data_IF_971131149816
#
_entry.id   IF_971131149816
#
_cell.length_a   1.000
_cell.length_b   1.000
_cell.length_c   1.000
_cell.angle_alpha   90.00
_cell.angle_beta   90.00
_cell.angle_gamma   90.00
#
_symmetry.space_group_name_H-M   'P 1'
#
loop_
_entity.id
_entity.type
_entity.pdbx_description
1 polymer ?
#
# COMPACT_ATOMS: atom_id res chain seq x y z
N UNK A 1 -4.80 -25.14 19.91
CA UNK A 1 -5.33 -24.32 19.41
C UNK A 1 -4.90 -23.64 17.90
N UNK A 2 -4.84 -23.75 17.15
CA UNK A 2 -4.15 -23.28 16.03
C UNK A 2 -4.29 -21.88 15.36
N UNK A 3 -3.68 -21.09 15.80
CA UNK A 3 -3.39 -19.60 15.39
C UNK A 3 -3.45 -19.79 14.00
N UNK A 4 -5.11 -19.53 13.33
CA UNK A 4 -5.72 -18.95 11.75
C UNK A 4 -4.42 -17.81 12.00
N UNK A 5 -3.25 -17.50 11.64
CA UNK A 5 -2.68 -16.66 11.12
C UNK A 5 -3.70 -16.16 9.73
N UNK A 6 -4.31 -14.78 10.21
CA UNK A 6 -5.11 -13.85 9.65
C UNK A 6 -4.58 -13.72 8.00
N UNK A 7 -4.88 -14.47 6.49
CA UNK A 7 -4.06 -14.82 5.21
C UNK A 7 -4.57 -13.12 4.71
N UNK A 8 -4.47 -11.82 5.80
CA UNK A 8 -4.25 -10.61 4.69
C UNK A 8 -3.63 -10.08 4.34
N UNK A 9 -3.80 -10.08 2.84
CA UNK A 9 -2.78 -9.73 1.64
C UNK A 9 -2.81 -8.60 1.83
N UNK A 10 -1.95 -7.05 2.24
CA UNK A 10 -1.73 -5.75 2.17
C UNK A 10 -1.22 -5.82 0.44
N UNK A 11 -2.38 -4.81 -0.48
CA UNK A 11 -2.18 -4.49 -1.79
C UNK A 11 -1.90 -2.68 -2.02
N UNK A 12 -1.00 -2.75 -1.74
CA UNK A 12 -0.47 -1.05 -2.49
C UNK A 12 -0.71 -0.97 -3.39
N UNK A 13 -1.74 -0.39 -4.23
CA UNK A 13 -1.82 0.30 -5.65
C UNK A 13 -0.92 2.01 -5.66
N UNK A 14 -0.11 1.85 -6.55
CA UNK A 14 0.91 3.19 -7.18
C UNK A 14 -0.12 4.20 -7.34
N UNK A 15 -0.03 4.96 -6.99
CA UNK A 15 -0.85 6.55 -7.16
C UNK A 15 -1.01 7.03 -8.75
N UNK A 16 0.30 6.62 -9.28
CA UNK A 16 0.91 6.99 -10.91
C UNK A 16 -0.05 5.82 -11.63
N UNK A 17 -0.81 4.81 -11.11
CA UNK A 17 -1.82 3.97 -12.26
C UNK A 17 -3.06 4.34 -12.17
N UNK A 18 -3.07 5.22 -11.86
CA UNK A 18 -4.68 5.61 -11.50
C UNK A 18 -4.80 6.71 -12.66
N UNK A 19 -4.07 7.39 -13.08
CA UNK A 19 -4.12 7.39 -14.44
C UNK A 19 -4.05 7.19 -15.98
N UNK A 20 -4.22 6.00 -15.75
CA UNK A 20 -4.11 4.47 -16.84
C UNK A 20 -5.80 3.83 -16.63
N UNK A 21 -6.29 4.09 -18.13
CA UNK A 21 -7.91 3.68 -18.23
C UNK A 21 -7.35 2.01 -17.88
N UNK A 22 -7.08 1.34 -17.80
CA UNK A 22 -6.63 -0.19 -17.97
C UNK A 22 -6.69 -0.49 -16.13
N UNK A 23 -6.58 0.10 -15.36
CA UNK A 23 -6.26 -0.36 -13.98
C UNK A 23 -7.32 -0.85 -13.11
N UNK A 24 -8.62 -0.34 -13.09
CA UNK A 24 -9.46 -1.19 -13.14
C UNK A 24 -9.71 -2.40 -13.62
N UNK A 25 -9.67 -3.02 -14.90
CA UNK A 25 -9.45 -3.95 -14.99
C UNK A 25 -8.34 -4.69 -14.89
N UNK A 26 -7.26 -4.24 -15.28
CA UNK A 26 -5.79 -5.26 -14.64
C UNK A 26 -5.92 -5.34 -12.71
N UNK A 27 -6.24 -4.68 -11.82
CA UNK A 27 -6.86 -4.51 -10.73
C UNK A 27 -7.50 -6.13 -10.59
N UNK A 28 -8.86 -5.89 -11.06
CA UNK A 28 -9.72 -7.06 -10.70
C UNK A 28 -8.96 -8.11 -11.60
N UNK A 29 -8.46 -8.37 -12.51
CA UNK A 29 -7.90 -9.61 -12.51
C UNK A 29 -6.87 -10.35 -11.67
N UNK A 30 -5.93 -9.18 -11.11
CA UNK A 30 -5.29 -9.84 -10.49
C UNK A 30 -6.01 -9.95 -9.13
N UNK A 31 -6.63 -9.30 -8.37
CA UNK A 31 -7.39 -9.32 -7.54
C UNK A 31 -8.00 -10.71 -7.55
N UNK A 32 -8.92 -11.16 -8.67
CA UNK A 32 -9.76 -12.24 -8.95
C UNK A 32 -8.84 -13.95 -8.70
N UNK A 33 -7.67 -13.59 -8.88
CA UNK A 33 -6.74 -14.77 -8.63
C UNK A 33 -6.78 -15.40 -7.14
N UNK A 34 -6.99 -16.71 -7.02
CA UNK A 34 -6.70 -17.25 -6.28
C UNK A 34 -5.99 -17.37 -4.95
N UNK A 35 -4.78 -16.83 -5.17
CA UNK A 35 -2.99 -16.23 -4.33
C UNK A 35 -3.25 -14.99 -3.86
N UNK A 36 -4.57 -14.45 -3.84
CA UNK A 36 -4.98 -13.24 -2.95
C UNK A 36 -6.32 -13.61 -1.77
N UNK A 37 -6.02 -13.90 -0.89
CA UNK A 37 -6.77 -14.10 0.07
C UNK A 37 -7.06 -12.92 1.09
N UNK A 38 -8.28 -12.66 0.97
CA UNK A 38 -8.41 -11.52 2.08
C UNK A 38 -7.46 -9.82 1.79
N UNK A 39 -7.37 -9.58 0.60
CA UNK A 39 -7.09 -8.10 0.03
C UNK A 39 -7.43 -7.31 0.83
N UNK A 40 -6.61 -6.11 1.47
CA UNK A 40 -6.68 -4.67 2.30
C UNK A 40 -5.44 -4.49 0.94
N UNK A 41 -6.46 -2.81 0.07
CA UNK A 41 -6.37 -2.37 -0.75
C UNK A 41 -5.66 -1.05 -0.28
N UNK A 42 -4.86 -0.28 -0.49
CA UNK A 42 -4.12 1.02 -0.42
C UNK A 42 -3.85 1.92 -1.46
N UNK A 43 -3.94 2.95 -1.70
CA UNK A 43 -4.18 3.58 -2.77
C UNK A 43 -3.21 4.88 -2.63
N UNK A 44 -2.23 4.70 -3.63
CA UNK A 44 -1.50 6.01 -2.82
C UNK A 44 -1.85 7.21 -3.70
N UNK A 45 -1.30 8.82 -3.48
CA UNK A 45 -1.89 9.73 -3.54
C UNK A 45 -1.53 10.10 -4.75
N UNK A 46 -0.33 10.07 -5.87
CA UNK A 46 -0.18 10.20 -6.88
C UNK A 46 -0.16 11.39 -7.37
N UNK A 47 -1.06 12.31 -8.63
CA UNK A 47 -1.23 13.81 -8.90
C UNK A 47 -1.57 14.67 -7.82
N UNK A 48 -3.03 14.02 -6.83
CA UNK A 48 -3.16 14.64 -5.97
C UNK A 48 -2.43 15.03 -4.94
N UNK A 49 -1.35 14.35 -4.27
CA UNK A 49 -0.52 14.40 -3.89
C UNK A 49 0.92 15.15 -3.80
N UNK A 50 1.00 15.05 -5.25
CA UNK A 50 1.92 16.31 -6.33
C UNK A 50 1.28 17.56 -5.86
N UNK A 51 0.00 18.11 -5.85
CA UNK A 51 -0.24 19.08 -5.69
C UNK A 51 0.21 19.78 -4.42
N UNK A 52 0.00 18.59 -3.17
CA UNK A 52 0.03 18.89 -2.46
C UNK A 52 1.90 19.74 -1.79
N UNK A 53 2.79 18.58 -2.67
CA UNK A 53 3.52 19.11 -2.45
C UNK A 53 4.29 20.60 -3.36
N UNK A 54 3.26 20.63 -4.36
CA UNK A 54 3.42 21.84 -5.15
C UNK A 54 3.22 23.19 -4.05
N UNK A 55 1.70 23.13 -3.40
CA UNK A 55 1.05 23.43 -2.45
C UNK A 55 2.09 23.82 -0.98
N UNK A 56 2.81 23.23 -0.53
CA UNK A 56 3.94 23.37 0.83
C UNK A 56 4.92 24.16 0.39
N UNK A 57 5.46 24.13 -1.32
CA UNK A 57 6.89 24.72 -1.79
C UNK A 57 6.24 26.46 -1.35
N UNK A 58 4.76 26.58 -2.07
CA UNK A 58 3.69 27.94 -2.25
C UNK A 58 4.09 28.64 -1.02
N UNK A 59 3.20 27.55 -0.12
CA UNK A 59 2.81 28.29 1.55
C UNK A 59 3.26 28.02 2.66
N UNK A 60 5.01 27.60 2.39
CA UNK A 60 5.33 27.12 3.02
C UNK A 60 4.95 26.66 4.93
N UNK A 61 4.16 25.52 4.77
CA UNK A 61 3.26 24.51 5.55
C UNK A 61 4.23 23.49 6.06
N UNK A 62 4.45 23.34 7.25
CA UNK A 62 5.41 22.24 7.62
C UNK A 62 4.95 20.85 7.02
N UNK A 63 6.23 19.79 7.59
CA UNK A 63 5.85 18.79 7.05
C UNK A 63 4.69 17.67 7.43
N UNK A 64 3.99 18.12 8.75
CA UNK A 64 3.20 17.05 9.18
C UNK A 64 1.89 17.30 8.57
N UNK A 65 1.75 18.67 8.63
CA UNK A 65 0.89 19.31 7.80
C UNK A 65 0.87 18.87 5.88
N UNK A 66 2.12 18.51 5.56
CA UNK A 66 1.87 18.18 4.50
C UNK A 66 1.92 16.77 4.74
N UNK A 67 2.02 16.00 5.33
CA UNK A 67 1.69 14.31 5.29
C UNK A 67 -0.05 14.23 5.22
N UNK A 68 -0.44 14.86 6.09
CA UNK A 68 -1.92 14.69 6.92
C UNK A 68 -2.56 14.90 5.42
N UNK A 69 -2.30 16.16 4.36
CA UNK A 69 -3.12 16.59 3.13
C UNK A 69 -2.71 15.35 2.21
N UNK A 70 -1.73 14.70 2.22
CA UNK A 70 -1.24 13.57 1.16
C UNK A 70 -1.33 12.27 1.75
N UNK A 71 -2.25 12.36 2.67
CA UNK A 71 -3.01 11.31 3.58
C UNK A 71 -4.28 11.13 2.58
N UNK A 72 -4.89 12.63 2.81
CA UNK A 72 -6.39 13.17 2.27
C UNK A 72 -6.51 13.06 1.07
N UNK A 73 -5.30 13.13 0.22
CA UNK A 73 -5.10 12.51 -1.26
C UNK A 73 -5.06 11.34 -1.78
N UNK A 74 -4.75 10.57 -0.71
CA UNK A 74 -4.89 9.25 -0.77
C UNK A 74 -6.34 8.49 -0.47
N UNK A 75 -7.14 9.65 0.29
CA UNK A 75 -8.45 8.99 0.52
C UNK A 75 -9.52 9.63 -0.58
N UNK A 76 -9.12 10.21 -1.40
CA UNK A 76 -9.54 11.00 -2.20
C UNK A 76 -9.02 10.05 -3.62
N UNK A 77 -8.15 9.52 -4.15
CA UNK A 77 -7.68 8.40 -4.70
C UNK A 77 -8.23 6.68 -4.39
N UNK A 78 -8.75 6.67 -3.31
CA UNK A 78 -9.52 5.10 -2.71
C UNK A 78 -11.10 5.30 -2.88
N UNK A 79 -11.58 6.95 -3.00
CA UNK A 79 -12.77 6.78 -3.31
C UNK A 79 -13.28 7.02 -4.94
N UNK A 80 -11.88 7.51 -5.51
CA UNK A 80 -12.05 7.15 -7.40
C UNK A 80 -11.59 6.02 -7.38
N UNK A 81 -11.14 4.96 -6.77
CA UNK A 81 -11.12 3.16 -6.98
C UNK A 81 -12.07 2.80 -6.85
N UNK A 82 -13.04 2.93 -5.97
CA UNK A 82 -13.85 2.72 -4.89
C UNK A 82 -15.27 2.87 -6.44
N UNK A 83 -14.98 3.89 -6.90
CA UNK A 83 -16.02 4.22 -7.96
C UNK A 83 -16.28 3.69 -9.32
N UNK A 84 -14.89 3.64 -9.75
CA UNK A 84 -14.54 2.49 -10.56
C UNK A 84 -14.54 1.08 -11.08
N UNK A 85 -14.38 0.66 -9.86
CA UNK A 85 -14.40 -0.93 -9.62
C UNK A 85 -15.57 -1.54 -8.65
N UNK A 86 -16.23 -1.91 -9.37
CA UNK A 86 -17.70 -1.86 -8.48
C UNK A 86 -17.42 -3.21 -6.75
N UNK A 87 -16.33 -4.28 -7.22
CA UNK A 87 -16.72 -4.98 -6.39
C UNK A 87 -15.48 -4.46 -5.17
N UNK A 88 -14.98 -3.27 -4.97
CA UNK A 88 -14.34 -2.47 -4.28
C UNK A 88 -15.33 -1.66 -3.53
N UNK A 89 -14.92 -1.15 -1.74
CA UNK A 89 -15.27 -0.76 -0.86
C UNK A 89 -14.46 0.08 -0.09
N UNK A 90 -15.02 1.21 0.56
CA UNK A 90 -13.72 2.34 1.24
C UNK A 90 -13.85 1.51 2.47
N UNK A 91 -13.39 1.44 3.80
CA UNK A 91 -13.60 0.58 4.57
C UNK A 91 -12.24 1.92 6.07
N UNK A 92 -12.89 2.25 6.69
CA UNK A 92 -11.78 2.89 7.76
C UNK A 92 -11.50 2.10 8.83
N UNK A 93 -12.08 0.72 9.04
CA UNK A 93 -11.46 0.24 10.07
C UNK A 93 -11.79 -1.59 9.78
N UNK A 94 -11.05 -2.40 11.04
CA UNK A 94 -10.49 -3.64 10.75
C UNK A 94 -12.17 -4.16 10.80
N UNK A 95 -13.19 -4.03 11.15
CA UNK A 95 -14.62 -4.72 11.63
C UNK A 95 -15.48 -4.36 10.27
N UNK A 96 -15.45 -2.83 9.31
CA UNK A 96 -15.94 -2.48 7.91
C UNK A 96 -15.11 -3.58 7.09
N UNK A 97 -13.64 -3.96 6.97
CA UNK A 97 -12.63 -4.88 6.35
C UNK A 97 -13.22 -5.77 6.35
N UNK A 98 -13.38 -6.57 7.82
CA UNK A 98 -13.78 -7.82 8.29
C UNK A 98 -15.36 -8.02 7.57
N UNK A 99 -16.02 -7.22 7.60
CA UNK A 99 -17.47 -7.39 6.73
C UNK A 99 -17.72 -7.33 4.98
N UNK A 100 -16.60 -6.39 4.57
CA UNK A 100 -16.22 -6.08 3.11
C UNK A 100 -16.16 -7.76 2.51
N UNK A 101 -14.97 -8.64 3.15
CA UNK A 101 -14.33 -9.53 2.83
C UNK A 101 -16.04 -10.44 3.21
N UNK A 102 -16.14 -10.76 4.40
CA UNK A 102 -17.68 -11.51 4.15
C UNK A 102 -18.98 -11.25 3.00
N UNK A 103 -18.63 -10.09 2.56
CA UNK A 103 -19.45 -9.94 1.58
C UNK A 103 -18.99 -9.77 -0.02
N UNK A 104 -17.83 -10.65 -0.05
CA UNK A 104 -17.05 -10.97 -1.59
C UNK A 104 -16.37 -9.15 -1.95
N UNK A 105 -16.38 -8.34 -1.03
CA UNK A 105 -15.75 -7.04 -1.69
C UNK A 105 -14.69 -6.44 -1.24
N UNK A 106 -14.11 -6.22 -2.08
CA UNK A 106 -12.17 -5.46 -1.85
C UNK A 106 -12.32 -4.53 -1.29
N UNK A 107 -12.41 -4.65 0.67
CA UNK A 107 -11.64 -3.28 0.85
C UNK A 107 -10.71 -2.52 0.91
N UNK A 108 -10.94 -1.00 0.28
CA UNK A 108 -9.54 0.01 0.39
C UNK A 108 -9.85 0.48 1.93
N UNK A 109 -8.79 1.13 1.81
CA UNK A 109 -8.64 1.24 3.51
C UNK A 109 -8.66 2.98 3.24
N UNK A 110 -9.16 3.56 3.84
CA UNK A 110 -9.01 4.96 4.14
C UNK A 110 -8.30 5.24 5.22
N UNK A 111 -6.74 5.91 4.80
CA UNK A 111 -5.66 6.02 5.74
C UNK A 111 -6.09 7.21 6.81
N UNK A 112 -6.93 7.72 6.11
CA UNK A 112 -6.73 9.39 7.00
C UNK A 112 -8.12 8.85 8.16
N UNK A 113 -8.68 7.90 8.03
CA UNK A 113 -10.14 7.63 8.99
C UNK A 113 -9.17 6.52 9.91
N UNK A 114 -8.11 5.78 9.16
CA UNK A 114 -7.34 4.73 10.32
C UNK A 114 -6.21 4.97 10.70
N UNK A 115 -5.12 5.45 10.01
CA UNK A 115 -4.31 6.07 10.76
C UNK A 115 -4.44 6.74 12.20
N UNK A 116 -5.18 7.89 12.12
CA UNK A 116 -5.13 8.34 13.43
C UNK A 116 -5.83 7.41 14.96
N UNK A 117 -6.01 6.35 14.99
CA UNK A 117 -6.96 5.53 16.07
C UNK A 117 -5.60 4.66 15.76
N UNK A 118 -4.94 4.02 15.09
CA UNK A 118 -4.23 2.94 15.25
C UNK A 118 -2.36 3.31 15.26
N UNK A 119 -2.14 4.19 14.79
CA UNK A 119 -0.92 4.82 15.49
C UNK A 119 -0.56 4.70 17.07
N UNK A 120 -1.25 5.60 17.42
CA UNK A 120 -1.59 5.57 18.85
C UNK A 120 -1.34 4.26 19.97
N UNK A 121 -1.33 3.13 19.04
CA UNK A 121 -1.62 1.63 19.43
C UNK A 121 -0.07 0.88 18.82
N UNK A 122 0.17 0.84 18.58
CA UNK A 122 1.80 0.70 17.72
C UNK A 122 2.66 1.03 18.22
N UNK A 123 3.89 -0.14 18.18
CA UNK A 123 5.08 0.29 18.73
C UNK A 123 6.13 1.07 17.42
N UNK A 124 5.67 0.70 16.26
CA UNK A 124 6.15 1.27 15.02
C UNK A 124 5.83 2.62 14.79
N UNK A 125 6.48 3.57 14.91
CA UNK A 125 6.36 5.21 14.74
C UNK A 125 6.29 5.79 13.29
N UNK A 126 5.01 5.58 12.70
CA UNK A 126 5.33 6.19 10.90
C UNK A 126 5.47 7.75 11.10
N UNK A 127 6.41 8.05 10.54
CA UNK A 127 7.48 9.79 10.53
C UNK A 127 6.37 10.61 9.49
N UNK A 128 5.63 11.11 10.05
CA UNK A 128 5.07 12.35 9.23
C UNK A 128 5.45 13.13 8.43
N UNK A 129 6.13 12.66 7.86
CA UNK A 129 7.19 13.41 7.01
C UNK A 129 7.49 12.99 5.25
N UNK A 130 8.16 13.91 4.18
CA UNK A 130 7.94 13.20 2.62
C UNK A 130 8.67 12.16 2.29
N UNK A 131 9.40 11.38 3.79
CA UNK A 131 10.22 10.08 3.92
C UNK A 131 9.17 8.65 3.93
N UNK A 132 8.38 9.37 4.27
CA UNK A 132 6.85 8.29 4.58
C UNK A 132 5.61 8.72 3.58
N UNK A 133 5.96 7.91 2.73
CA UNK A 133 4.98 7.62 1.27
C UNK A 133 3.63 6.60 1.41
N UNK A 134 3.05 6.44 0.53
CA UNK A 134 2.06 5.67 1.10
C UNK A 134 2.76 3.84 0.44
N UNK A 135 4.09 3.63 0.43
CA UNK A 135 4.50 2.80 0.45
C UNK A 135 5.17 2.22 1.73
N UNK A 136 5.51 3.52 2.66
CA UNK A 136 5.81 3.61 3.74
C UNK A 136 4.53 2.92 4.86
N UNK A 137 3.25 3.61 4.58
CA UNK A 137 1.88 3.53 5.57
C UNK A 137 1.48 2.01 4.46
N UNK A 138 1.80 1.36 3.49
CA UNK A 138 1.30 -0.13 3.55
C UNK A 138 2.30 -0.95 3.80
N UNK A 139 3.60 -0.98 4.15
CA UNK A 139 4.58 -1.43 5.04
C UNK A 139 3.79 -1.15 6.36
N UNK A 140 3.91 -0.09 7.35
CA UNK A 140 3.11 -0.05 8.25
C UNK A 140 1.85 -0.50 8.87
N UNK A 141 0.88 -0.10 7.70
CA UNK A 141 -0.39 -1.10 7.73
C UNK A 141 0.13 -2.65 7.59
N UNK A 142 0.83 -3.13 7.03
CA UNK A 142 1.20 -4.52 6.77
C UNK A 142 1.54 -5.29 8.00
N UNK A 143 2.73 -4.57 9.04
CA UNK A 143 3.02 -4.96 10.37
C UNK A 143 1.86 -4.54 11.47
N UNK A 144 1.14 -3.52 11.24
CA UNK A 144 0.15 -3.24 12.57
C UNK A 144 -1.22 -3.89 12.39
N UNK A 145 -1.07 -5.01 11.28
CA UNK A 145 -2.67 -5.89 10.91
C UNK A 145 -1.82 -7.06 10.67
N UNK A 146 -0.88 -6.91 11.35
CA UNK A 146 -0.25 -8.64 10.97
C UNK A 146 -0.81 -9.32 9.91
N UNK A 147 -0.67 -8.58 8.95
CA UNK A 147 -1.07 -9.44 7.48
C UNK A 147 0.48 -10.38 7.37
N UNK A 148 0.11 -11.29 6.20
CA UNK A 148 1.38 -12.33 5.76
C UNK A 148 1.60 -11.89 4.49
N UNK A 149 1.42 -10.88 3.99
CA UNK A 149 2.24 -10.46 2.83
C UNK A 149 1.67 -9.20 2.28
N UNK A 150 2.76 -7.84 1.92
CA UNK A 150 2.50 -7.22 1.37
C UNK A 150 2.93 -7.06 -0.63
N UNK A 151 1.94 -6.47 -1.14
CA UNK A 151 1.58 -6.74 -2.77
C UNK A 151 2.29 -5.11 -3.33
N UNK A 152 3.06 -4.61 -3.76
CA UNK A 152 3.63 -3.58 -4.33
C UNK A 152 3.01 -3.83 -6.13
N UNK A 153 1.69 -2.99 -6.21
CA UNK A 153 1.53 -2.67 -7.58
C UNK A 153 2.04 -1.34 -8.07
N UNK A 154 3.26 -1.57 -9.52
CA UNK A 154 3.69 -0.18 -9.66
C UNK A 154 3.85 -0.57 -11.43
N UNK A 155 3.54 0.50 -11.96
CA UNK A 155 3.86 1.01 -13.14
C UNK A 155 5.06 0.13 -14.19
N UNK A 156 5.95 -0.34 -13.45
CA UNK A 156 7.48 -0.71 -14.24
C UNK A 156 7.66 -2.31 -13.08
N UNK A 157 8.17 -3.10 -13.66
CA UNK A 157 8.99 -4.17 -13.52
C UNK A 157 9.76 -4.08 -12.42
N UNK A 158 10.26 -4.65 -11.57
CA UNK A 158 11.45 -5.18 -10.90
C UNK A 158 12.49 -6.41 -11.72
N UNK A 159 13.48 -5.61 -11.45
CA UNK A 159 14.59 -5.82 -11.78
C UNK A 159 15.01 -7.08 -10.91
N UNK A 160 15.78 -8.57 -11.17
CA UNK A 160 16.19 -9.05 -9.94
C UNK A 160 17.15 -8.62 -9.08
N UNK A 161 16.98 -8.89 -7.98
CA UNK A 161 17.87 -8.53 -6.72
C UNK A 161 18.68 -7.20 -6.82
N UNK A 162 17.74 -6.42 -6.82
CA UNK A 162 18.22 -4.63 -6.27
C UNK A 162 18.46 -4.49 -4.86
N UNK A 163 19.00 -3.98 -4.46
CA UNK A 163 18.78 -4.09 -3.08
C UNK A 163 17.77 -2.39 -2.89
N UNK A 164 17.03 -3.08 -1.63
CA UNK A 164 16.04 -1.93 -1.41
C UNK A 164 16.81 -0.32 -1.56
N UNK A 165 18.12 0.06 -0.44
CA UNK A 165 18.66 1.22 -1.02
C UNK A 165 18.71 2.28 -2.09
N UNK A 166 18.61 1.09 -3.31
CA UNK A 166 19.24 1.67 -4.37
C UNK A 166 17.95 1.55 -5.00
N UNK A 167 16.30 1.08 -4.82
CA UNK A 167 15.09 1.05 -5.06
C UNK A 167 14.77 2.39 -4.67
N UNK A 168 14.92 2.93 -3.26
CA UNK A 168 14.86 4.21 -2.92
C UNK A 168 15.50 4.92 -3.54
N UNK A 169 16.85 4.65 -3.75
CA UNK A 169 17.53 6.15 -4.16
C UNK A 169 16.77 6.55 -5.33
N UNK A 170 16.38 5.64 -7.02
CA UNK A 170 15.33 5.80 -8.25
C UNK A 170 14.07 5.94 -7.60
N UNK A 171 13.77 6.26 -6.50
CA UNK A 171 12.52 6.55 -6.53
C UNK A 171 11.01 6.05 -6.54
N UNK A 172 11.85 4.46 -6.71
CA UNK A 172 11.09 3.33 -6.72
C UNK A 172 9.98 2.91 -5.67
N UNK A 173 10.52 2.87 -4.62
CA UNK A 173 9.89 3.02 -2.94
C UNK A 173 10.52 4.19 -2.37
N UNK A 174 9.53 4.38 -0.78
CA UNK A 174 10.34 5.63 0.01
C UNK A 174 11.50 4.69 0.76
N UNK A 175 12.29 6.02 1.48
CA UNK A 175 13.05 5.77 1.99
C UNK A 175 12.72 4.77 3.47
N UNK A 176 11.46 5.15 4.16
CA UNK A 176 10.58 4.25 5.59
C UNK A 176 10.22 2.65 5.15
N UNK A 177 10.22 2.67 3.67
CA UNK A 177 9.38 0.85 3.66
C UNK A 177 10.97 0.07 3.17
N UNK A 178 12.10 0.90 3.08
CA UNK A 178 13.46 0.30 2.42
C UNK A 178 13.88 0.04 3.81
N UNK A 179 13.84 0.95 5.05
CA UNK A 179 14.69 0.44 6.55
C UNK A 179 13.31 -0.55 7.20
N UNK A 180 12.57 -0.70 6.96
CA UNK A 180 11.75 -1.90 7.23
C UNK A 180 11.42 -3.27 6.27
N UNK A 181 11.97 -3.16 5.12
CA UNK A 181 12.21 -4.49 4.52
C UNK A 181 12.46 -5.86 5.03
N UNK A 182 13.23 -5.79 6.28
CA UNK A 182 13.84 -7.05 7.10
C UNK A 182 12.68 -6.96 8.37
N UNK A 183 11.76 -6.50 8.30
CA UNK A 183 10.58 -6.84 9.62
C UNK A 183 9.15 -7.25 9.00
N UNK A 184 9.45 -6.90 7.50
CA UNK A 184 8.52 -7.76 6.48
C UNK A 184 7.98 -8.84 6.71
N UNK A 185 6.54 -9.27 6.70
CA UNK A 185 6.60 -11.11 6.19
C UNK A 185 7.01 -11.17 4.76
N UNK A 186 6.42 -11.31 3.74
CA UNK A 186 6.86 -11.15 2.42
C UNK A 186 6.11 -9.91 1.57
N UNK A 187 7.35 -9.76 0.44
CA UNK A 187 6.94 -8.57 -0.10
C UNK A 187 7.18 -8.70 -1.50
N UNK A 188 5.75 -8.73 -2.25
CA UNK A 188 5.97 -8.80 -3.73
C UNK A 188 5.86 -8.24 -4.39
N UNK A 189 5.91 -7.75 -5.56
CA UNK A 189 6.26 -6.71 -6.56
C UNK A 189 5.16 -7.32 -8.12
N UNK A 190 4.75 -6.38 -8.28
CA UNK A 190 3.79 -6.56 -9.89
C UNK A 190 3.91 -5.46 -10.34
N UNK A 191 4.38 -5.60 -11.67
CA UNK A 191 4.23 -4.35 -12.97
C UNK A 191 2.58 -5.22 -13.60
N UNK A 192 1.76 -3.93 -12.65
CA UNK A 192 0.56 -4.03 -13.22
C UNK A 192 0.25 -3.60 -14.97
N UNK A 193 1.23 -2.90 -15.40
CA UNK A 193 1.53 -2.84 -17.01
C UNK A 193 1.70 -3.63 -18.08
N UNK A 194 2.36 -5.01 -17.34
CA UNK A 194 2.87 -5.96 -18.03
C UNK A 194 2.01 -6.60 -18.84
N UNK A 195 2.42 -7.24 -19.72
CA UNK A 195 1.51 -8.44 -20.40
C UNK A 195 0.72 -9.43 -19.54
N UNK A 196 1.70 -9.93 -18.47
CA UNK A 196 1.09 -10.83 -17.75
C UNK A 196 1.39 -10.44 -16.50
N UNK A 197 0.58 -10.56 -15.21
CA UNK A 197 0.18 -10.14 -14.10
C UNK A 197 1.21 -11.69 -13.01
N UNK A 198 2.48 -11.28 -13.14
CA UNK A 198 3.10 -12.32 -12.22
C UNK A 198 3.76 -11.53 -11.20
N UNK A 199 3.63 -11.86 -10.12
CA UNK A 199 4.48 -11.62 -8.91
C UNK A 199 5.91 -12.13 -8.84
N UNK A 200 6.67 -11.05 -8.67
CA UNK A 200 8.46 -11.00 -8.28
C UNK A 200 8.10 -10.79 -6.94
N UNK A 201 8.83 -12.34 -6.40
CA UNK A 201 8.90 -12.08 -4.79
C UNK A 201 10.95 -11.10 -4.72
N UNK A 202 10.01 -9.51 -3.80
CA UNK A 202 11.43 -8.92 -3.75
C UNK A 202 11.75 -9.21 -2.71
N UNK A 203 11.51 -9.65 -1.60
CA UNK A 203 11.23 -10.04 -0.17
C UNK A 203 10.87 -11.05 0.62
N UNK A 204 11.17 -11.84 1.56
CA UNK A 204 10.67 -12.90 2.27
C UNK A 204 11.70 -12.92 3.62
N UNK A 205 10.64 -12.96 4.73
CA UNK A 205 11.75 -13.17 6.25
C UNK A 205 11.80 -14.53 6.25
N UNK A 206 11.19 -15.66 5.86
CA UNK A 206 11.03 -17.06 5.68
C UNK A 206 12.42 -17.65 5.15
N UNK A 207 13.11 -16.83 3.86
CA UNK A 207 14.58 -16.77 2.95
C UNK A 207 15.94 -16.31 4.29
N UNK A 208 15.41 -15.97 5.29
CA UNK A 208 16.67 -15.43 6.15
C UNK A 208 17.37 -16.48 7.02
N UNK A 209 18.74 -16.53 6.95
CA UNK A 209 19.06 -17.19 7.49
C UNK A 209 18.75 -16.93 9.17
N UNK A 210 18.24 -18.29 10.09
CA UNK A 210 18.40 -17.76 11.38
C UNK A 210 19.29 -17.25 11.60
N UNK A 211 19.76 -16.49 12.63
CA UNK A 211 21.14 -15.71 13.41
C UNK A 211 21.07 -17.18 14.62
#
# INVERSE_FOLDING_TARGET
>A
MSAHTSEVHVVKLGGSLLGWSETPHRLAELLSRASLTRPLLIVGGGRAADSVRDWQQIHRFDEATAHDLAVDAMTLNSQLLAAVVPQATLVGNRDEAATAWQQHRWPILDCAAFLPREEPLQPLELPHTWAATSDAIAAWVTLAWPASRLVLLKSTGLSDQIPASQLAAAGLIDHCLAGWLEELPTVDWVNLRAATLQPTRWHSRADQPVP
#
